data_IF_054607306445
#
_entry.id   IF_054607306445
#
_cell.length_a   1.000
_cell.length_b   1.000
_cell.length_c   1.000
_cell.angle_alpha   90.00
_cell.angle_beta   90.00
_cell.angle_gamma   90.00
#
_symmetry.space_group_name_H-M   'P 1'
#
loop_
_entity.id
_entity.type
_entity.pdbx_description
1 polymer ?
#
# COMPACT_ATOMS: atom_id res chain seq x y z
N UNK A 1 -67.83 10.54 -2.93
CA UNK A 1 -66.67 10.89 -3.06
C UNK A 1 -65.72 10.06 -2.28
N UNK A 2 -64.92 9.69 -2.41
CA UNK A 2 -64.56 8.36 -2.62
C UNK A 2 -62.72 7.68 -3.18
N UNK A 3 -62.06 8.37 -3.49
CA UNK A 3 -61.13 8.41 -4.14
C UNK A 3 -59.84 9.48 -4.64
N UNK A 4 -59.19 9.89 -3.22
CA UNK A 4 -57.70 10.67 -3.69
C UNK A 4 -56.93 10.38 -2.31
N UNK A 5 -57.52 9.49 -1.43
CA UNK A 5 -56.52 8.98 -0.56
C UNK A 5 -55.03 7.90 -0.69
N UNK A 6 -54.86 6.98 -1.72
CA UNK A 6 -54.51 6.18 -2.30
C UNK A 6 -53.29 6.33 -2.99
N UNK A 7 -52.22 7.49 -2.87
CA UNK A 7 -51.07 7.78 -4.29
C UNK A 7 -50.02 8.39 -3.05
N UNK A 8 -49.84 8.80 -1.90
CA UNK A 8 -48.69 9.47 -0.82
C UNK A 8 -48.15 8.88 0.12
N UNK A 9 -48.60 7.00 0.01
CA UNK A 9 -47.45 6.14 1.69
C UNK A 9 -46.57 5.97 0.53
N UNK A 10 -46.18 5.77 -0.79
CA UNK A 10 -44.94 5.43 -1.20
C UNK A 10 -43.66 6.08 -1.77
N UNK A 11 -43.41 7.27 -1.46
CA UNK A 11 -42.34 8.06 -1.62
C UNK A 11 -41.76 8.16 -0.08
N UNK A 12 -42.14 8.01 1.23
CA UNK A 12 -41.08 8.19 2.28
C UNK A 12 -40.52 7.16 2.25
N UNK A 13 -40.26 6.02 2.09
CA UNK A 13 -38.77 5.43 2.64
C UNK A 13 -37.87 5.56 1.46
N UNK A 14 -38.27 5.86 0.08
CA UNK A 14 -36.75 5.79 -0.28
C UNK A 14 -36.12 7.16 -0.27
N UNK A 15 -36.40 8.01 0.95
CA UNK A 15 -35.72 9.17 0.85
C UNK A 15 -34.48 9.40 2.53
N UNK A 16 -35.41 8.11 3.11
CA UNK A 16 -34.19 8.07 4.59
C UNK A 16 -33.22 6.89 4.04
N UNK A 17 -32.72 6.23 2.95
CA UNK A 17 -31.65 5.88 2.53
C UNK A 17 -30.51 6.26 1.94
N UNK A 18 -31.07 7.96 1.68
CA UNK A 18 -29.70 8.77 1.21
C UNK A 18 -29.25 9.49 2.30
N UNK A 19 -29.66 9.63 3.32
CA UNK A 19 -29.35 10.45 4.54
C UNK A 19 -28.16 9.87 5.73
N UNK A 20 -27.85 8.30 5.55
CA UNK A 20 -26.59 7.74 6.16
C UNK A 20 -25.18 8.57 5.42
N UNK A 21 -24.42 9.04 6.21
CA UNK A 21 -23.55 9.68 5.18
C UNK A 21 -22.60 8.01 5.37
N UNK A 22 -22.38 7.72 4.18
CA UNK A 22 -21.85 6.80 3.36
C UNK A 22 -20.02 7.63 4.47
N UNK A 23 -20.02 6.73 5.42
CA UNK A 23 -18.41 6.53 6.21
C UNK A 23 -17.63 6.64 5.16
N UNK A 24 -16.96 7.87 5.10
CA UNK A 24 -16.32 8.17 4.03
C UNK A 24 -15.12 6.97 3.62
N UNK A 25 -15.27 6.96 1.85
CA UNK A 25 -13.99 5.67 1.68
C UNK A 25 -12.57 6.06 2.07
N UNK A 26 -11.78 5.78 2.43
CA UNK A 26 -10.56 5.84 2.71
C UNK A 26 -9.54 5.30 1.82
N UNK A 27 -8.52 6.46 1.27
CA UNK A 27 -7.03 5.34 0.28
C UNK A 27 -5.98 5.56 1.33
N UNK A 28 -5.97 4.55 1.98
CA UNK A 28 -4.89 3.96 2.32
C UNK A 28 -3.75 2.87 1.98
N UNK A 29 -2.85 3.46 1.60
CA UNK A 29 -1.33 3.63 1.45
C UNK A 29 -0.76 2.16 2.51
N UNK A 30 0.21 1.65 1.54
CA UNK A 30 0.80 0.30 1.99
C UNK A 30 2.33 0.27 1.62
N UNK A 31 3.17 0.49 2.42
CA UNK A 31 4.79 0.00 2.14
C UNK A 31 4.62 -1.25 1.58
N UNK A 32 5.66 -1.88 1.04
CA UNK A 32 5.81 -3.21 0.87
C UNK A 32 6.86 -4.44 1.41
N UNK A 33 8.22 -3.77 1.46
CA UNK A 33 9.28 -4.54 2.53
C UNK A 33 8.96 -4.06 4.00
N UNK A 34 9.21 -5.22 4.28
CA UNK A 34 8.78 -5.18 6.16
C UNK A 34 7.52 -4.93 6.93
N UNK A 35 6.66 -4.48 5.80
CA UNK A 35 5.43 -3.73 5.70
C UNK A 35 4.18 -4.79 5.28
N UNK A 36 4.36 -5.23 4.54
CA UNK A 36 3.22 -6.26 3.54
C UNK A 36 4.25 -7.51 3.70
N UNK A 37 5.44 -7.18 3.04
CA UNK A 37 6.49 -8.52 2.68
C UNK A 37 7.71 -8.77 4.36
N UNK A 38 7.91 -9.62 4.28
CA UNK A 38 9.20 -10.10 5.15
C UNK A 38 9.87 -10.41 4.11
N UNK A 39 10.81 -9.76 3.51
CA UNK A 39 11.70 -9.54 2.27
C UNK A 39 12.98 -9.85 2.16
N UNK A 40 13.14 -10.42 3.76
CA UNK A 40 14.84 -10.38 4.03
C UNK A 40 15.71 -11.60 3.11
N UNK A 41 14.93 -12.97 2.94
CA UNK A 41 16.12 -13.80 2.08
C UNK A 41 15.78 -13.41 0.42
N UNK A 42 14.79 -12.76 -0.16
CA UNK A 42 15.03 -12.55 -1.40
C UNK A 42 16.35 -11.58 -1.41
N UNK A 43 15.71 -10.21 -0.26
CA UNK A 43 17.09 -9.51 -0.16
C UNK A 43 18.58 -10.21 -0.14
N UNK A 44 18.58 -10.96 1.07
CA UNK A 44 19.97 -11.97 1.15
C UNK A 44 20.60 -12.73 -0.31
N UNK A 45 19.60 -13.09 -1.01
CA UNK A 45 20.09 -14.06 -2.33
C UNK A 45 20.46 -13.50 -3.34
N UNK A 46 20.56 -12.21 -3.32
CA UNK A 46 20.45 -11.60 -4.82
C UNK A 46 22.06 -12.01 -5.05
N UNK A 47 21.85 -12.49 -5.89
CA UNK A 47 23.22 -12.67 -6.92
C UNK A 47 24.60 -11.37 -6.76
N UNK A 48 25.90 -11.31 -6.64
CA UNK A 48 27.07 -10.74 -6.55
C UNK A 48 26.57 -9.77 -7.25
N UNK A 49 26.76 -9.97 -8.26
CA UNK A 49 27.04 -9.08 -9.71
C UNK A 49 25.55 -7.73 -9.94
N UNK A 50 24.44 -8.50 -9.12
CA UNK A 50 23.37 -7.63 -8.80
C UNK A 50 22.97 -6.56 -7.67
N UNK A 51 23.96 -6.68 -6.58
CA UNK A 51 23.92 -6.22 -5.53
C UNK A 51 24.19 -4.75 -5.10
N UNK A 52 24.94 -4.28 -6.21
CA UNK A 52 25.52 -2.43 -6.11
C UNK A 52 25.84 -2.52 -7.63
N UNK A 53 24.70 -1.36 -7.95
CA UNK A 53 23.36 -0.88 -7.61
C UNK A 53 22.76 -2.32 -7.13
N UNK A 54 21.59 -2.15 -6.28
CA UNK A 54 20.92 -3.04 -6.12
C UNK A 54 19.42 -3.26 -7.41
N UNK A 55 19.83 -4.63 -8.02
CA UNK A 55 18.63 -4.95 -9.17
C UNK A 55 17.09 -5.05 -8.67
N UNK A 56 16.70 -4.05 -8.17
CA UNK A 56 15.24 -4.63 -8.12
C UNK A 56 14.15 -5.46 -9.49
N UNK A 57 14.58 -5.64 -10.05
CA UNK A 57 14.27 -5.98 -11.36
C UNK A 57 14.35 -7.39 -11.19
N UNK A 58 15.49 -8.21 -10.01
CA UNK A 58 15.82 -9.33 -10.08
C UNK A 58 15.36 -9.52 -8.94
N UNK A 59 14.82 -8.34 -7.79
CA UNK A 59 14.16 -8.38 -6.64
C UNK A 59 12.28 -9.00 -6.72
N UNK A 60 11.85 -7.84 -7.76
CA UNK A 60 10.71 -8.23 -7.69
C UNK A 60 10.15 -9.74 -8.78
N UNK A 61 10.87 -10.42 -9.31
CA UNK A 61 10.68 -11.74 -10.02
C UNK A 61 11.05 -13.06 -8.97
N UNK A 62 11.62 -12.73 -7.67
CA UNK A 62 12.28 -13.75 -7.04
C UNK A 62 11.48 -13.55 -5.25
N UNK A 63 10.28 -12.73 -5.07
CA UNK A 63 9.80 -12.48 -4.14
C UNK A 63 8.93 -14.35 -4.07
N UNK A 64 8.29 -15.04 -4.76
CA UNK A 64 7.41 -16.04 -5.11
C UNK A 64 8.79 -17.18 -4.64
N UNK A 65 8.31 -17.66 -3.35
CA UNK A 65 9.43 -18.79 -2.73
C UNK A 65 10.31 -18.18 -2.10
N UNK A 66 10.55 -16.98 -1.91
CA UNK A 66 11.27 -16.09 -1.14
C UNK A 66 10.73 -15.29 0.02
N UNK A 67 10.00 -14.67 -0.31
CA UNK A 67 9.13 -13.77 0.54
C UNK A 67 8.05 -14.41 1.41
N UNK A 68 8.11 -13.38 2.53
CA UNK A 68 6.79 -14.33 3.47
C UNK A 68 6.01 -13.43 3.77
N UNK A 69 4.46 -13.30 3.53
CA UNK A 69 3.48 -12.58 4.00
C UNK A 69 3.56 -12.20 5.59
N UNK A 70 3.64 -10.82 5.67
CA UNK A 70 3.26 -10.57 6.90
C UNK A 70 1.51 -10.44 7.76
N UNK A 71 1.06 -11.52 8.06
CA UNK A 71 -0.13 -12.01 8.54
C UNK A 71 -0.97 -11.42 9.50
N UNK A 72 -0.68 -10.07 9.84
CA UNK A 72 -1.43 -8.95 10.52
C UNK A 72 -1.39 -8.22 9.37
N UNK A 73 -0.41 -7.94 8.52
CA UNK A 73 -1.03 -6.70 8.01
C UNK A 73 -1.47 -7.04 6.47
N UNK A 74 -1.82 -8.34 6.32
CA UNK A 74 -2.79 -9.18 5.27
C UNK A 74 -3.97 -8.94 5.63
N UNK A 75 -4.58 -9.66 6.90
CA UNK A 75 -5.36 -9.24 7.25
C UNK A 75 -6.02 -7.46 8.05
N UNK A 76 -4.89 -6.71 8.37
CA UNK A 76 -5.60 -5.06 8.11
C UNK A 76 -5.67 -4.61 6.56
N UNK A 77 -5.14 -5.26 5.42
CA UNK A 77 -5.49 -4.90 4.09
C UNK A 77 -6.75 -5.95 3.84
N UNK A 78 -7.43 -6.82 4.04
CA UNK A 78 -8.54 -7.62 3.79
C UNK A 78 -9.11 -6.72 4.53
N UNK A 79 -9.47 -6.36 5.61
CA UNK A 79 -10.50 -5.52 6.38
C UNK A 79 -10.71 -3.97 5.59
N UNK A 80 -9.66 -3.34 5.31
CA UNK A 80 -9.68 -2.35 4.37
C UNK A 80 -10.66 -2.83 3.51
N UNK A 81 -10.04 -3.74 2.22
CA UNK A 81 -10.85 -4.20 1.41
C UNK A 81 -12.26 -4.30 1.58
N UNK A 82 -12.68 -5.18 2.61
CA UNK A 82 -13.95 -5.84 2.94
C UNK A 82 -15.06 -4.80 3.18
N UNK A 83 -14.63 -3.39 3.77
CA UNK A 83 -15.09 -2.24 4.18
C UNK A 83 -14.98 -1.32 3.16
N UNK A 84 -14.75 -2.00 1.63
CA UNK A 84 -15.11 -0.81 1.39
C UNK A 84 -13.86 0.47 0.74
N UNK A 85 -13.04 0.10 1.32
CA UNK A 85 -11.79 1.53 1.13
C UNK A 85 -10.63 0.91 0.08
N UNK A 86 -10.39 2.01 -0.46
CA UNK A 86 -9.76 1.92 -1.26
C UNK A 86 -8.32 1.41 -0.62
N UNK A 87 -7.25 0.28 -0.77
CA UNK A 87 -5.81 -0.12 -0.93
C UNK A 87 -5.08 0.16 -1.81
N UNK A 88 -4.16 0.77 -1.64
CA UNK A 88 -2.97 1.29 -2.54
C UNK A 88 -1.59 0.73 -1.60
N UNK A 89 -0.42 0.28 -2.59
CA UNK A 89 0.80 0.04 -2.13
C UNK A 89 1.88 0.84 -3.33
N UNK A 90 2.77 1.36 -2.29
CA UNK A 90 3.70 2.38 -2.68
C UNK A 90 4.96 1.71 -2.11
N UNK A 91 6.50 1.03 -2.95
CA UNK A 91 7.20 0.80 -2.96
C UNK A 91 8.69 1.57 -2.97
N UNK A 92 9.84 1.16 -1.85
CA UNK A 92 11.10 2.40 -2.90
C UNK A 92 11.84 1.64 -3.92
N UNK A 93 11.19 0.55 -4.33
CA UNK A 93 11.83 -0.48 -5.30
C UNK A 93 11.58 -0.04 -6.81
N UNK A 94 12.44 -0.02 -7.83
CA UNK A 94 12.12 0.34 -8.81
C UNK A 94 11.24 -0.42 -9.45
N UNK A 95 10.58 0.17 -10.97
CA UNK A 95 9.38 -0.41 -10.92
C UNK A 95 9.49 -1.49 -12.44
N UNK A 96 11.43 -2.17 -12.28
CA UNK A 96 11.38 -2.98 -13.26
C UNK A 96 11.04 -4.08 -12.92
N UNK A 97 10.07 -5.15 -13.85
CA UNK A 97 9.87 -6.64 -13.78
C UNK A 97 8.55 -5.96 -12.57
N UNK A 98 8.40 -4.76 -12.03
CA UNK A 98 7.19 -4.61 -11.18
C UNK A 98 5.58 -5.99 -11.50
N UNK A 99 5.20 -6.04 -12.69
CA UNK A 99 4.60 -6.94 -12.94
C UNK A 99 4.41 -8.04 -12.50
N UNK A 100 5.79 -8.78 -12.10
CA UNK A 100 5.57 -9.63 -11.63
C UNK A 100 5.23 -9.58 -9.82
N UNK A 101 5.87 -8.87 -9.04
CA UNK A 101 5.90 -7.83 -7.74
C UNK A 101 4.33 -7.84 -7.72
N UNK A 102 3.64 -7.52 -8.79
CA UNK A 102 1.74 -7.00 -8.86
C UNK A 102 1.29 -8.27 -8.59
N UNK A 103 1.54 -9.27 -9.41
CA UNK A 103 1.22 -10.96 -9.95
C UNK A 103 1.03 -11.63 -8.33
N UNK A 104 2.68 -11.74 -8.07
CA UNK A 104 2.67 -12.33 -6.41
C UNK A 104 1.88 -11.77 -5.36
N UNK A 105 2.00 -10.11 -5.48
CA UNK A 105 0.61 -9.46 -4.54
C UNK A 105 -0.79 -10.32 -4.79
N UNK A 106 -1.04 -9.59 -6.06
CA UNK A 106 -2.36 -10.35 -6.42
C UNK A 106 -2.82 -11.94 -5.77
N UNK A 107 -1.76 -13.01 -5.81
CA UNK A 107 -2.05 -14.46 -5.49
C UNK A 107 -2.19 -13.98 -4.07
N UNK A 108 -1.66 -13.53 -3.04
CA UNK A 108 -1.35 -13.69 -1.62
C UNK A 108 -2.07 -12.69 -0.85
N UNK A 109 -2.53 -11.46 -1.94
CA UNK A 109 -4.01 -11.05 -1.09
C UNK A 109 -5.30 -11.41 -1.54
N UNK A 110 -5.44 -11.98 -2.60
CA UNK A 110 -6.49 -12.57 -3.09
C UNK A 110 -7.37 -11.31 -3.92
N UNK A 111 -6.94 -10.19 -4.21
CA UNK A 111 -7.41 -9.21 -4.85
C UNK A 111 -6.44 -8.92 -6.45
N UNK A 112 -6.98 -8.21 -7.35
CA UNK A 112 -6.05 -8.27 -8.65
C UNK A 112 -5.29 -6.82 -8.09
N UNK A 113 -3.77 -6.92 -8.05
CA UNK A 113 -3.16 -5.67 -8.28
C UNK A 113 -2.72 -5.59 -9.21
N UNK A 114 -2.27 -4.04 -9.64
CA UNK A 114 -1.81 -3.95 -11.20
C UNK A 114 -0.52 -2.71 -11.08
N UNK A 115 0.27 -2.91 -11.76
CA UNK A 115 1.37 -1.95 -11.98
C UNK A 115 1.22 -0.30 -12.16
N UNK A 116 0.97 0.49 -11.70
CA UNK A 116 0.90 2.19 -11.84
C UNK A 116 -1.02 2.11 -11.98
N UNK A 117 -1.77 1.22 -10.99
CA UNK A 117 -2.90 1.90 -10.57
C UNK A 117 -3.46 1.31 -9.65
N UNK A 118 -3.07 0.25 -8.83
CA UNK A 118 -2.75 0.01 -6.75
C UNK A 118 -1.42 -0.25 -6.53
N UNK A 119 -0.27 -0.64 -7.68
CA UNK A 119 1.17 -0.62 -6.86
C UNK A 119 1.67 0.50 -7.44
N UNK A 120 2.65 1.39 -6.97
CA UNK A 120 3.47 2.33 -7.59
C UNK A 120 4.90 2.41 -6.81
N UNK A 121 5.74 2.41 -7.62
CA UNK A 121 6.97 2.48 -7.65
C UNK A 121 7.70 3.37 -7.56
N UNK A 122 8.03 4.53 -5.85
CA UNK A 122 9.29 5.31 -6.09
C UNK A 122 10.21 5.19 -5.47
N UNK A 123 11.55 4.80 -6.49
CA UNK A 123 12.86 5.05 -5.98
C UNK A 123 12.85 6.12 -5.54
N UNK A 124 14.06 5.87 -4.36
CA UNK A 124 15.10 7.00 -3.52
C UNK A 124 15.80 7.62 -4.90
N UNK A 125 15.61 8.79 -5.14
CA UNK A 125 16.55 10.10 -5.50
C UNK A 125 17.82 10.37 -4.55
N UNK A 126 18.31 10.45 -5.24
CA UNK A 126 20.42 11.19 -4.95
C UNK A 126 19.96 12.67 -4.88
N UNK A 127 20.29 13.42 -4.12
CA UNK A 127 20.05 14.79 -3.54
C UNK A 127 21.51 15.40 -2.88
N UNK A 128 22.86 15.92 -3.04
CA UNK A 128 23.77 16.30 -2.97
C UNK A 128 24.22 15.15 -1.54
N UNK A 129 24.26 14.00 -2.49
CA UNK A 129 25.19 12.55 -1.84
C UNK A 129 23.93 12.19 -1.02
N UNK A 130 22.88 12.44 -0.67
CA UNK A 130 21.86 11.26 0.07
C UNK A 130 20.68 11.32 -0.24
N UNK A 131 20.61 9.93 -0.27
CA UNK A 131 19.52 9.27 -0.90
C UNK A 131 17.79 9.95 -0.21
N UNK A 132 16.93 10.50 -0.65
CA UNK A 132 15.77 11.06 -0.49
C UNK A 132 14.82 9.89 -0.94
N UNK A 133 13.72 9.64 0.02
CA UNK A 133 12.50 9.19 -0.42
C UNK A 133 11.58 10.13 -1.39
N UNK A 134 10.88 9.65 -2.74
CA UNK A 134 9.98 10.64 -3.06
C UNK A 134 8.58 9.39 -3.17
N UNK A 135 8.31 8.65 -2.17
CA UNK A 135 6.63 8.18 -2.03
C UNK A 135 5.97 9.27 -1.37
N UNK A 136 6.18 10.44 -0.85
CA UNK A 136 5.18 11.78 -0.71
C UNK A 136 4.53 12.12 -1.84
N UNK A 137 5.43 12.23 -3.04
CA UNK A 137 4.83 12.45 -4.22
C UNK A 137 3.76 11.55 -4.85
N UNK A 138 3.69 10.35 -4.67
CA UNK A 138 2.81 9.24 -5.15
C UNK A 138 1.26 9.57 -3.57
N UNK A 139 1.27 9.68 -2.55
CA UNK A 139 0.80 9.92 -1.41
C UNK A 139 -0.19 11.28 -1.67
N UNK A 140 0.68 12.25 -2.14
CA UNK A 140 -0.14 13.56 -2.07
C UNK A 140 -0.78 13.25 -3.27
N UNK A 141 -0.41 12.75 -4.24
CA UNK A 141 -1.26 12.51 -6.39
C UNK A 141 -2.28 11.38 -5.94
N UNK A 142 -2.33 10.84 -4.98
CA UNK A 142 -3.70 9.61 -4.79
C UNK A 142 -4.60 10.05 -3.38
N UNK A 143 -3.90 11.28 -2.93
CA UNK A 143 -4.50 11.61 -1.87
C UNK A 143 -5.23 10.66 -0.73
N UNK A 144 -4.17 10.33 -0.19
CA UNK A 144 -3.92 9.48 0.61
C UNK A 144 -4.57 9.91 1.98
N UNK A 145 -5.31 9.40 2.85
CA UNK A 145 -5.76 9.42 3.85
C UNK A 145 -4.77 8.92 5.20
N UNK A 146 -4.63 7.50 4.76
CA UNK A 146 -2.90 6.71 5.84
C UNK A 146 -2.37 6.00 5.14
N UNK A 147 -1.22 5.69 5.82
CA UNK A 147 -0.28 5.14 5.02
C UNK A 147 0.68 4.30 6.26
N UNK A 148 0.28 2.70 6.03
CA UNK A 148 1.26 1.96 6.58
C UNK A 148 2.55 2.09 6.36
N UNK A 149 3.25 1.97 7.33
CA UNK A 149 5.48 1.82 6.57
C UNK A 149 5.86 1.87 7.63
N UNK A 150 7.32 0.58 7.80
CA UNK A 150 8.31 0.22 8.76
C UNK A 150 9.20 1.71 8.65
N UNK A 151 9.75 1.79 7.61
CA UNK A 151 10.63 2.77 7.94
C UNK A 151 10.47 4.40 8.02
N UNK A 152 11.80 4.79 8.77
CA UNK A 152 11.40 6.09 9.24
C UNK A 152 11.15 7.40 8.02
N UNK A 153 11.47 6.58 6.89
CA UNK A 153 11.27 7.19 5.50
C UNK A 153 10.42 6.95 4.86
N UNK A 154 9.38 6.29 5.60
CA UNK A 154 7.59 6.16 5.28
C UNK A 154 7.16 7.31 6.23
N UNK A 155 7.29 7.29 7.04
CA UNK A 155 6.82 7.89 8.23
C UNK A 155 6.85 9.60 8.15
N UNK A 156 8.10 10.25 7.50
CA UNK A 156 8.80 11.11 6.90
C UNK A 156 8.04 11.57 5.50
N UNK A 157 7.87 10.49 4.49
CA UNK A 157 7.14 11.28 3.33
C UNK A 157 5.52 11.03 3.48
N UNK A 158 5.07 10.29 4.37
CA UNK A 158 3.68 10.31 4.74
C UNK A 158 3.15 12.06 5.50
N UNK A 159 3.93 12.08 6.57
CA UNK A 159 3.73 13.62 7.04
C UNK A 159 4.27 15.12 6.17
N UNK A 160 5.32 14.47 5.35
CA UNK A 160 5.75 15.46 4.49
C UNK A 160 4.57 15.75 3.24
N UNK A 161 3.45 14.64 2.68
CA UNK A 161 2.46 14.42 2.12
C UNK A 161 1.12 14.83 2.30
N UNK A 162 1.02 15.43 4.18
CA UNK A 162 0.11 15.31 4.57
C UNK A 162 -0.76 14.43 5.27
N UNK A 163 -0.64 13.22 4.90
CA UNK A 163 -0.88 11.92 5.22
C UNK A 163 -1.02 11.30 6.38
N UNK A 164 -1.61 10.66 7.12
CA UNK A 164 -1.64 10.21 8.43
C UNK A 164 -0.84 9.13 8.82
N UNK A 165 0.44 8.72 9.13
CA UNK A 165 1.94 7.88 8.91
C UNK A 165 1.22 6.70 10.00
N UNK A 166 1.60 5.48 9.64
CA UNK A 166 0.98 4.36 11.12
C UNK A 166 2.38 3.65 11.02
N UNK A 167 3.12 2.96 11.94
CA UNK A 167 3.94 2.65 12.26
C UNK A 167 4.13 1.29 11.97
N UNK A 168 4.60 0.47 11.20
CA UNK A 168 4.66 -0.81 11.61
C UNK A 168 5.97 -1.40 12.08
N UNK A 169 5.96 -2.15 13.24
CA UNK A 169 7.16 -2.90 13.80
C UNK A 169 7.73 -3.54 13.04
N UNK A 170 8.78 -3.68 12.63
CA UNK A 170 9.88 -4.55 12.27
C UNK A 170 9.85 -5.56 12.83
N UNK A 171 10.18 -6.93 12.09
CA UNK A 171 10.61 -8.21 12.76
C UNK A 171 11.71 -7.69 13.30
N UNK A 172 12.31 -8.69 14.20
CA UNK A 172 13.70 -8.70 14.50
C UNK A 172 14.95 -9.08 13.97
N UNK A 173 14.46 -9.69 12.77
CA UNK A 173 15.18 -10.43 11.77
C UNK A 173 15.24 -9.73 10.29
N UNK A 174 14.83 -8.94 10.56
CA UNK A 174 14.96 -7.70 9.04
C UNK A 174 16.45 -7.82 9.11
N UNK A 175 16.84 -7.60 7.65
CA UNK A 175 17.83 -7.01 7.42
C UNK A 175 18.43 -5.75 6.90
N UNK A 176 17.44 -4.56 7.29
CA UNK A 176 16.62 -3.50 7.40
C UNK A 176 16.78 -2.62 8.62
N UNK A 177 17.89 -1.60 9.56
CA UNK A 177 17.82 -1.22 11.12
C UNK A 177 17.70 0.17 10.46
N UNK A 178 16.41 0.38 11.79
CA UNK A 178 16.26 1.89 12.12
C UNK A 178 17.56 2.09 12.01
N UNK A 179 17.58 3.68 11.56
CA UNK A 179 18.42 4.61 11.90
C UNK A 179 18.27 5.66 11.23
N UNK A 180 18.96 6.91 11.63
CA UNK A 180 18.88 8.11 10.95
C UNK A 180 19.72 7.65 9.55
N UNK A 181 18.52 8.14 8.69
CA UNK A 181 18.86 7.93 7.04
C UNK A 181 19.57 9.12 6.88
#
# INVERSE_FOLDING_TARGET
>A
MLLIFKRYFLAVPLIFISLYPRSGQLNVGFDIDDTVLFSRDVFLNIPKDKRNPIDYGWVNTHDDGMSIYIDPTVKLINYFISNGHNVLFITARSGENGEALATFLSKGLGYTIKKNMNLFFAPSEEINGKNHTTKHRIMERLNLDLFYGDGDSDIIAALKAGVHPVRIVRNDRSISQYGPN
#
